data_IF_534439326486
#
_entry.id   IF_534439326486
#
_cell.length_a   1.000
_cell.length_b   1.000
_cell.length_c   1.000
_cell.angle_alpha   90.00
_cell.angle_beta   90.00
_cell.angle_gamma   90.00
#
_symmetry.space_group_name_H-M   'P 1'
#
loop_
_entity.id
_entity.type
_entity.pdbx_description
1 polymer ?
#
# COMPACT_ATOMS: atom_id res chain seq x y z
N UNK A 1 -20.77 5.68 16.27
CA UNK A 1 -21.14 7.03 15.77
C UNK A 1 -22.57 7.97 16.68
N UNK A 2 -23.59 6.77 16.67
CA UNK A 2 -24.55 7.60 16.84
C UNK A 2 -24.68 7.74 18.22
N UNK A 3 -24.07 7.17 18.87
CA UNK A 3 -23.85 7.37 20.14
C UNK A 3 -23.23 8.33 21.00
N UNK A 4 -21.80 8.57 20.37
CA UNK A 4 -20.88 10.00 19.90
C UNK A 4 -21.79 10.90 20.04
N UNK A 5 -22.46 11.03 18.79
CA UNK A 5 -23.58 12.47 18.71
C UNK A 5 -24.64 12.74 19.50
N UNK A 6 -25.44 12.02 19.55
CA UNK A 6 -26.02 11.73 20.96
C UNK A 6 -25.86 12.33 22.71
N UNK A 7 -24.55 11.96 22.31
CA UNK A 7 -23.67 12.00 23.62
C UNK A 7 -22.85 13.81 23.74
N UNK A 8 -22.81 14.54 22.55
CA UNK A 8 -22.16 15.51 22.10
C UNK A 8 -20.72 15.73 21.95
N UNK A 9 -20.32 14.33 21.77
CA UNK A 9 -19.00 14.35 21.78
C UNK A 9 -18.23 14.47 19.98
N UNK A 10 -17.27 15.49 20.19
CA UNK A 10 -16.73 15.60 18.69
C UNK A 10 -15.79 14.31 18.30
N UNK A 11 -15.68 13.97 16.65
CA UNK A 11 -15.11 12.25 16.74
C UNK A 11 -14.08 12.66 15.66
N UNK A 12 -13.02 12.37 15.77
CA UNK A 12 -12.07 12.57 14.59
C UNK A 12 -11.77 11.30 13.81
N UNK A 13 -12.46 10.85 12.62
CA UNK A 13 -12.22 9.76 11.98
C UNK A 13 -10.83 9.86 11.43
N UNK A 14 -9.57 8.82 11.43
CA UNK A 14 -8.27 8.88 10.72
C UNK A 14 -8.64 7.51 9.80
N UNK A 15 -8.03 7.76 8.58
CA UNK A 15 -7.57 6.72 7.70
C UNK A 15 -6.25 6.30 8.06
N UNK A 16 -5.93 4.74 8.05
CA UNK A 16 -5.10 4.31 8.36
C UNK A 16 -3.96 4.15 7.64
N UNK A 17 -2.57 4.97 7.37
CA UNK A 17 -1.51 4.64 6.42
C UNK A 17 -0.66 3.72 7.09
N UNK A 18 -0.54 3.19 5.85
CA UNK A 18 0.77 2.01 5.72
C UNK A 18 1.89 2.16 5.05
N UNK A 19 2.94 1.41 5.44
CA UNK A 19 4.10 1.49 4.44
C UNK A 19 3.76 0.31 3.06
N UNK A 20 3.95 0.91 1.98
CA UNK A 20 2.76 0.69 0.84
C UNK A 20 4.21 0.64 -0.22
N UNK A 21 4.74 1.10 -0.03
CA UNK A 21 6.09 1.35 -1.00
C UNK A 21 7.70 0.08 -0.85
N UNK A 22 7.78 0.27 0.13
CA UNK A 22 8.75 -0.04 0.87
C UNK A 22 8.76 -1.67 1.37
N UNK A 23 7.80 -1.73 2.01
CA UNK A 23 7.41 -2.80 2.73
C UNK A 23 6.67 -3.80 1.56
N UNK A 24 7.43 -5.34 1.31
CA UNK A 24 6.73 -6.65 0.62
C UNK A 24 5.38 -6.81 1.03
N UNK A 25 4.29 -7.75 0.83
CA UNK A 25 3.46 -8.49 0.92
C UNK A 25 3.72 -9.17 2.20
N UNK A 26 3.44 -9.58 3.46
CA UNK A 26 4.07 -10.46 4.12
C UNK A 26 3.71 -12.23 3.95
N UNK A 27 2.58 -12.04 2.45
CA UNK A 27 2.52 -13.29 2.29
C UNK A 27 1.48 -13.19 0.60
N UNK A 28 1.67 -14.24 -0.48
CA UNK A 28 0.62 -14.15 -1.22
C UNK A 28 0.26 -15.42 -1.66
N UNK A 29 -0.86 -15.85 -3.02
CA UNK A 29 -1.57 -16.90 -2.99
C UNK A 29 -1.03 -17.68 -3.89
N UNK A 30 -0.62 -18.53 -3.86
CA UNK A 30 0.67 -19.18 -5.48
C UNK A 30 -0.41 -19.01 -7.02
N UNK A 31 -0.08 -18.89 -8.13
CA UNK A 31 -1.34 -19.22 -9.02
C UNK A 31 -1.74 -20.90 -9.16
N UNK A 32 -2.87 -20.00 -9.33
CA UNK A 32 -3.63 -21.65 -9.44
C UNK A 32 -4.10 -22.46 -11.23
N UNK A 33 -3.83 -23.55 -11.53
CA UNK A 33 -4.37 -24.10 -12.86
C UNK A 33 -3.14 -23.74 -13.69
N UNK A 34 -1.86 -23.83 -13.12
CA UNK A 34 -0.92 -23.79 -14.31
C UNK A 34 -0.56 -25.06 -14.79
N UNK A 35 -0.51 -24.67 -15.83
CA UNK A 35 0.74 -26.57 -16.82
C UNK A 35 2.13 -26.36 -16.35
N UNK A 36 2.41 -27.91 -16.85
CA UNK A 36 3.72 -27.94 -15.93
C UNK A 36 5.00 -27.27 -16.72
N UNK A 37 4.66 -26.32 -17.77
CA UNK A 37 5.54 -25.70 -18.59
C UNK A 37 5.12 -24.22 -18.16
N UNK A 38 3.93 -23.54 -17.74
CA UNK A 38 3.85 -22.44 -17.02
C UNK A 38 4.08 -22.50 -15.78
N UNK A 39 4.35 -23.43 -14.99
CA UNK A 39 4.67 -23.49 -13.46
C UNK A 39 6.28 -23.42 -13.43
N UNK A 40 6.98 -24.13 -14.32
CA UNK A 40 8.70 -23.94 -14.77
C UNK A 40 8.61 -22.61 -14.81
N UNK A 41 8.54 -22.09 -15.52
CA UNK A 41 8.35 -20.90 -16.41
C UNK A 41 8.49 -19.77 -15.24
N UNK A 42 7.13 -19.81 -14.05
CA UNK A 42 6.96 -19.19 -13.17
C UNK A 42 7.60 -18.93 -12.07
N UNK A 43 8.35 -20.32 -11.72
CA UNK A 43 9.29 -20.30 -10.69
C UNK A 43 10.99 -19.89 -10.67
N UNK A 44 11.02 -19.93 -12.53
CA UNK A 44 12.49 -19.53 -13.24
C UNK A 44 12.23 -18.15 -13.20
N UNK A 45 11.40 -17.38 -13.44
CA UNK A 45 11.27 -16.57 -13.76
C UNK A 45 11.22 -15.20 -12.38
N UNK A 46 10.69 -15.78 -11.36
CA UNK A 46 10.14 -15.10 -9.74
C UNK A 46 11.85 -15.38 -9.52
N UNK A 47 12.19 -16.51 -9.42
CA UNK A 47 14.09 -16.76 -8.86
C UNK A 47 14.85 -15.70 -9.63
N UNK A 48 14.62 -15.80 -10.80
CA UNK A 48 15.81 -14.93 -11.82
C UNK A 48 15.54 -13.18 -11.41
N UNK A 49 14.40 -12.47 -11.03
CA UNK A 49 13.93 -11.38 -10.87
C UNK A 49 14.45 -10.84 -9.52
N UNK A 50 14.27 -11.97 -8.72
CA UNK A 50 14.57 -11.55 -7.75
C UNK A 50 16.33 -11.55 -7.24
N UNK A 51 17.51 -12.25 -7.88
CA UNK A 51 18.66 -12.54 -7.99
C UNK A 51 19.27 -11.12 -8.98
N UNK A 52 18.43 -10.93 -10.22
CA UNK A 52 18.62 -9.46 -10.82
C UNK A 52 18.24 -7.96 -9.67
N UNK A 53 17.58 -8.11 -8.88
CA UNK A 53 16.79 -7.03 -7.97
C UNK A 53 18.12 -6.89 -7.17
N UNK A 54 18.53 -7.99 -6.96
CA UNK A 54 19.80 -7.85 -5.36
C UNK A 54 21.25 -7.65 -6.05
N UNK A 55 20.94 -6.78 -7.39
CA UNK A 55 22.34 -6.66 -8.00
C UNK A 55 21.89 -5.40 -8.85
N UNK A 56 20.41 -4.73 -8.43
CA UNK A 56 20.28 -3.72 -9.17
C UNK A 56 19.51 -3.66 -10.14
N UNK A 57 19.62 -4.48 -11.06
CA UNK A 57 19.26 -4.81 -12.24
C UNK A 57 17.91 -4.75 -13.00
N UNK A 58 17.52 -3.68 -12.47
CA UNK A 58 15.97 -3.14 -12.32
C UNK A 58 15.13 -2.98 -13.57
N UNK A 59 15.72 -3.03 -14.95
CA UNK A 59 15.19 -3.38 -16.58
C UNK A 59 14.86 -4.50 -16.53
N UNK A 60 16.11 -5.47 -16.43
CA UNK A 60 16.10 -7.46 -16.67
C UNK A 60 15.33 -8.09 -15.57
N UNK A 61 15.00 -7.22 -14.16
CA UNK A 61 14.13 -7.74 -13.30
C UNK A 61 12.49 -7.44 -13.98
N UNK A 62 12.19 -6.62 -14.21
CA UNK A 62 11.08 -6.31 -15.04
C UNK A 62 10.41 -6.89 -16.07
N UNK A 63 11.82 -7.05 -16.86
CA UNK A 63 11.09 -7.69 -18.31
C UNK A 63 11.05 -9.42 -17.72
N UNK A 64 11.73 -10.40 -16.80
CA UNK A 64 11.26 -11.26 -15.94
C UNK A 64 10.14 -11.61 -15.57
N UNK A 65 9.79 -10.67 -14.66
CA UNK A 65 8.07 -10.26 -14.35
C UNK A 65 7.09 -10.22 -15.06
N UNK A 66 7.28 -9.54 -16.08
CA UNK A 66 6.18 -9.10 -17.04
C UNK A 66 6.20 -10.44 -17.56
N UNK A 67 6.93 -11.41 -17.83
CA UNK A 67 6.65 -12.26 -18.70
C UNK A 67 6.13 -13.37 -18.24
N UNK A 68 5.87 -13.60 -16.73
CA UNK A 68 4.57 -14.22 -15.94
C UNK A 68 3.81 -13.30 -15.19
N UNK A 69 3.75 -12.17 -15.72
CA UNK A 69 2.30 -11.27 -14.73
C UNK A 69 1.07 -11.38 -15.17
N UNK A 70 0.88 -12.12 -16.49
CA UNK A 70 -0.88 -12.95 -16.79
C UNK A 70 -0.72 -14.06 -15.87
N UNK A 71 0.13 -14.90 -15.35
CA UNK A 71 0.10 -16.37 -14.71
C UNK A 71 0.32 -15.58 -13.47
N UNK A 72 0.67 -14.75 -12.66
CA UNK A 72 0.48 -14.43 -11.20
C UNK A 72 -0.54 -12.94 -10.93
N UNK A 73 -1.41 -12.56 -11.94
CA UNK A 73 -2.07 -11.75 -11.69
C UNK A 73 -2.95 -11.51 -10.11
N UNK A 74 -3.09 -12.40 -9.77
CA UNK A 74 -3.31 -12.46 -8.02
C UNK A 74 -2.51 -12.76 -7.12
N UNK A 75 -0.79 -12.93 -7.64
CA UNK A 75 0.18 -12.79 -6.62
C UNK A 75 0.73 -11.80 -6.28
N UNK A 76 0.34 -11.01 -4.85
CA UNK A 76 0.41 -10.33 -3.86
C UNK A 76 2.17 -10.03 -4.29
N UNK A 77 3.13 -10.44 -4.06
CA UNK A 77 4.54 -10.23 -4.20
C UNK A 77 5.01 -10.34 -5.76
N UNK A 78 4.38 -10.77 -6.95
CA UNK A 78 4.69 -10.33 -7.99
C UNK A 78 4.50 -9.28 -8.57
N UNK A 79 3.07 -8.51 -7.82
CA UNK A 79 2.55 -7.15 -8.36
C UNK A 79 3.93 -6.44 -7.14
N UNK A 80 4.36 -6.24 -6.04
CA UNK A 80 5.07 -5.29 -5.37
C UNK A 80 6.29 -4.71 -6.10
N UNK A 81 6.71 -5.98 -6.56
CA UNK A 81 8.04 -6.35 -7.39
C UNK A 81 8.40 -5.46 -8.37
N UNK A 82 7.24 -6.02 -9.34
CA UNK A 82 7.03 -5.26 -10.82
C UNK A 82 7.03 -3.40 -10.05
N UNK A 83 5.75 -3.29 -9.09
CA UNK A 83 5.92 -1.46 -8.67
C UNK A 83 6.82 -1.06 -8.51
N UNK A 84 8.32 -2.30 -7.34
CA UNK A 84 9.45 -2.07 -7.31
C UNK A 84 10.36 -1.50 -8.14
N UNK A 85 10.51 -2.49 -9.18
CA UNK A 85 10.93 -1.75 -10.57
C UNK A 85 10.65 -1.16 -11.40
N UNK A 86 9.58 -0.51 -11.56
CA UNK A 86 9.00 0.81 -11.43
C UNK A 86 9.61 2.06 -11.10
N UNK A 87 9.17 2.01 -10.10
CA UNK A 87 9.75 2.89 -9.03
C UNK A 87 11.25 3.27 -8.98
N UNK A 88 12.45 1.68 -9.09
CA UNK A 88 13.55 2.38 -9.09
C UNK A 88 14.18 2.59 -10.62
N UNK A 89 13.09 2.82 -11.49
CA UNK A 89 13.38 3.50 -12.84
C UNK A 89 12.42 5.04 -13.17
N UNK A 90 12.40 4.76 -12.08
CA UNK A 90 11.68 6.63 -11.86
C UNK A 90 10.69 6.44 -12.34
N UNK A 91 9.63 5.57 -12.85
CA UNK A 91 8.49 5.81 -13.37
C UNK A 91 7.50 5.45 -12.78
N UNK A 92 6.97 6.63 -11.83
CA UNK A 92 5.99 6.40 -10.53
C UNK A 92 4.74 6.52 -10.73
N UNK A 93 4.15 7.26 -11.50
CA UNK A 93 2.83 6.90 -12.20
C UNK A 93 2.78 5.57 -12.18
N UNK A 94 3.55 4.65 -12.94
CA UNK A 94 3.01 3.60 -13.67
C UNK A 94 3.51 2.34 -12.02
N UNK A 95 4.25 2.97 -11.67
CA UNK A 95 4.06 1.59 -10.01
C UNK A 95 3.22 1.78 -9.08
N UNK A 96 2.31 2.59 -9.17
CA UNK A 96 1.08 3.30 -7.93
C UNK A 96 0.32 2.20 -8.20
N UNK A 97 -0.75 2.36 -8.83
CA UNK A 97 -1.35 0.63 -9.16
C UNK A 97 -0.71 -0.45 -8.84
N UNK A 98 0.51 -1.06 -8.93
CA UNK A 98 1.20 -2.16 -8.56
C UNK A 98 1.10 -2.48 -7.02
N UNK A 99 1.55 -1.39 -6.51
CA UNK A 99 1.87 -1.20 -4.89
C UNK A 99 0.27 -1.38 -4.10
N UNK A 100 -0.40 -0.60 -5.19
CA UNK A 100 -2.09 -0.98 -4.24
C UNK A 100 -2.38 -1.84 -4.25
N UNK A 101 -2.32 -3.02 -6.04
CA UNK A 101 -2.71 -4.24 -6.25
C UNK A 101 -1.95 -5.14 -5.05
N UNK A 102 -0.77 -5.03 -5.12
CA UNK A 102 -0.21 -5.92 -4.21
C UNK A 102 -0.64 -5.69 -2.55
N UNK A 103 -0.56 -4.25 -2.15
CA UNK A 103 -1.13 -4.50 -0.87
C UNK A 103 -2.71 -5.29 -0.13
N UNK A 104 -3.97 -5.07 -1.73
CA UNK A 104 -4.85 -5.33 -1.84
C UNK A 104 -4.80 -6.89 -1.79
N UNK A 105 -3.90 -7.63 -2.27
CA UNK A 105 -3.90 -8.97 -1.91
C UNK A 105 -2.91 -9.71 -1.81
N UNK A 106 -2.33 -8.92 -0.75
CA UNK A 106 -1.63 -9.47 0.74
C UNK A 106 -2.61 -10.66 1.46
N UNK A 107 -2.60 -11.71 1.86
CA UNK A 107 -3.22 -12.73 2.13
C UNK A 107 -3.11 -12.59 4.12
N UNK A 108 -1.92 -12.01 4.36
CA UNK A 108 -1.50 -12.33 5.83
C UNK A 108 -1.74 -10.31 6.38
N UNK A 109 -2.91 -10.06 6.33
CA UNK A 109 -3.45 -8.69 6.42
C UNK A 109 -3.38 -7.70 8.01
N UNK A 110 -1.71 -7.84 8.25
CA UNK A 110 -1.31 -6.91 9.26
C UNK A 110 -1.51 -5.37 8.65
N UNK A 111 -1.68 -4.96 7.48
CA UNK A 111 -1.88 -3.48 6.62
C UNK A 111 -2.90 -3.14 6.97
N UNK A 112 -3.56 -2.00 6.61
CA UNK A 112 -5.00 -1.51 6.25
C UNK A 112 -4.60 -1.61 5.32
N UNK A 113 -5.59 -2.29 4.26
CA UNK A 113 -5.92 -2.01 2.78
C UNK A 113 -6.99 -0.76 2.68
N UNK A 114 -6.97 -0.54 1.47
CA UNK A 114 -7.72 0.28 0.73
C UNK A 114 -9.19 0.10 1.14
N UNK A 115 -10.03 -1.22 1.15
CA UNK A 115 -11.09 -1.29 1.56
C UNK A 115 -11.41 -0.60 3.22
N UNK A 116 -10.79 -0.70 3.97
CA UNK A 116 -10.30 -0.38 5.37
C UNK A 116 -10.42 1.49 5.46
N UNK A 117 -9.63 2.16 4.55
CA UNK A 117 -9.51 3.30 4.13
C UNK A 117 -10.76 3.68 3.22
N UNK A 118 -11.45 3.42 2.59
CA UNK A 118 -12.49 3.42 2.05
C UNK A 118 -13.60 4.11 3.26
N UNK A 119 -14.09 2.76 4.12
CA UNK A 119 -14.90 2.13 4.45
C UNK A 119 -14.79 3.35 5.69
N UNK A 120 -13.79 4.33 5.84
CA UNK A 120 -13.64 5.05 6.81
C UNK A 120 -14.25 6.67 6.07
N UNK A 121 -13.59 6.59 5.04
CA UNK A 121 -14.00 7.92 4.23
C UNK A 121 -15.59 7.65 4.27
N UNK A 122 -16.48 6.73 3.47
CA UNK A 122 -17.50 6.52 3.81
C UNK A 122 -18.54 6.60 4.94
N UNK A 123 -17.77 6.34 5.99
CA UNK A 123 -18.29 6.66 7.40
C UNK A 123 -18.17 7.66 7.80
N UNK A 124 -17.42 8.60 7.71
CA UNK A 124 -17.17 9.85 7.52
C UNK A 124 -18.53 10.99 6.78
N UNK A 125 -18.54 10.91 5.39
CA UNK A 125 -19.10 11.38 4.92
C UNK A 125 -20.48 10.81 4.73
N UNK A 126 -20.99 9.98 5.80
CA UNK A 126 -22.38 9.57 5.90
C UNK A 126 -22.90 10.32 6.87
N UNK A 127 -21.93 10.53 7.75
CA UNK A 127 -22.42 11.28 9.14
C UNK A 127 -21.76 12.84 9.11
N UNK A 128 -22.32 13.35 8.34
CA UNK A 128 -22.21 14.62 8.11
C UNK A 128 -21.97 15.50 9.34
N UNK A 129 -21.04 16.66 10.04
CA UNK A 129 -21.78 17.60 10.49
C UNK A 129 -20.81 17.97 11.60
N UNK A 130 -20.61 19.33 12.31
CA UNK A 130 -19.38 19.82 13.08
C UNK A 130 -18.83 18.89 14.39
N UNK A 131 -19.76 17.80 14.19
CA UNK A 131 -19.29 16.58 15.70
C UNK A 131 -18.31 15.85 14.77
N UNK A 132 -18.48 15.17 13.90
CA UNK A 132 -17.47 14.49 13.42
C UNK A 132 -16.41 15.05 11.89
N UNK A 133 -15.29 14.39 11.56
CA UNK A 133 -14.27 15.08 10.85
C UNK A 133 -13.49 13.96 10.58
N UNK A 134 -12.93 13.88 8.94
CA UNK A 134 -12.11 12.96 8.22
C UNK A 134 -10.70 13.65 8.73
N UNK A 135 -10.07 13.11 9.11
CA UNK A 135 -8.30 13.03 9.05
C UNK A 135 -8.06 12.26 7.94
N UNK A 136 -7.57 12.47 6.77
CA UNK A 136 -7.12 11.86 5.79
C UNK A 136 -5.78 11.72 5.69
N UNK A 137 -5.28 11.33 6.66
CA UNK A 137 -3.81 10.68 7.02
C UNK A 137 -2.84 9.69 5.71
N UNK A 138 -3.76 8.71 5.18
CA UNK A 138 -3.52 7.95 4.26
C UNK A 138 -3.14 8.91 2.71
N UNK A 139 -4.21 10.36 2.56
CA UNK A 139 -3.64 10.92 1.33
C UNK A 139 -2.80 11.76 1.50
N UNK A 140 -2.60 12.55 3.22
CA UNK A 140 -1.70 13.11 3.63
C UNK A 140 -0.29 12.92 3.18
N UNK A 141 0.03 11.67 3.85
CA UNK A 141 1.46 11.32 4.08
C UNK A 141 1.76 10.68 2.20
N UNK A 142 1.00 10.10 1.55
CA UNK A 142 1.22 9.66 0.10
C UNK A 142 1.44 11.16 -0.70
N UNK A 143 0.98 12.23 -0.43
CA UNK A 143 1.08 13.92 -1.46
C UNK A 143 2.64 14.34 -0.93
N UNK A 144 2.89 13.40 0.19
CA UNK A 144 4.31 14.02 0.45
C UNK A 144 5.58 12.64 0.36
N UNK A 145 5.10 11.72 0.05
CA UNK A 145 5.71 11.02 0.14
C UNK A 145 7.04 10.71 -1.23
N UNK A 146 8.21 10.64 -1.10
CA UNK A 146 8.75 10.27 -2.61
C UNK A 146 8.39 9.80 -3.50
N UNK A 147 7.94 8.50 -3.34
CA UNK A 147 7.03 7.21 -4.17
C UNK A 147 6.03 7.69 -4.46
N UNK A 148 5.25 8.51 -4.45
CA UNK A 148 3.53 9.13 -4.26
C UNK A 148 2.74 7.74 -3.43
N UNK A 149 3.67 6.78 -2.56
CA UNK A 149 2.86 6.33 -1.93
C UNK A 149 3.65 6.00 -0.19
N UNK A 150 3.70 6.25 0.66
CA UNK A 150 4.13 6.10 1.75
C UNK A 150 5.31 4.94 1.83
N UNK A 151 6.35 5.06 2.92
CA UNK A 151 6.99 4.50 2.95
C UNK A 151 8.22 4.23 3.77
N UNK A 152 9.45 4.04 3.75
CA UNK A 152 10.43 4.47 4.80
C UNK A 152 10.90 5.59 4.76
N UNK A 153 10.09 6.48 4.01
CA UNK A 153 10.21 7.96 4.33
C UNK A 153 9.26 8.55 5.45
N UNK A 154 8.23 7.03 5.79
CA UNK A 154 7.29 8.06 7.10
C UNK A 154 7.32 6.97 8.30
N UNK A 155 7.83 5.47 7.78
CA UNK A 155 7.81 4.54 8.47
C UNK A 155 8.90 3.66 8.70
N UNK A 156 9.14 2.55 10.25
CA UNK A 156 10.46 2.21 10.17
C UNK A 156 10.13 0.58 9.85
N UNK A 157 9.02 0.08 9.75
CA UNK A 157 8.25 -0.83 9.22
C UNK A 157 6.91 -0.86 8.33
N UNK A 158 6.65 -2.00 8.53
CA UNK A 158 5.25 -1.92 7.75
C UNK A 158 3.46 -1.00 8.39
N UNK A 159 3.96 -0.72 9.93
CA UNK A 159 3.18 0.23 10.16
C UNK A 159 3.62 1.27 11.70
N UNK A 160 4.80 1.34 11.74
CA UNK A 160 5.31 1.73 13.00
C UNK A 160 5.86 3.42 12.32
N UNK A 161 5.34 4.44 12.74
CA UNK A 161 5.75 5.86 11.82
C UNK A 161 6.79 6.15 12.01
N UNK A 162 7.99 6.77 11.60
CA UNK A 162 8.60 7.74 12.57
C UNK A 162 8.50 8.96 12.77
N UNK A 163 8.60 9.81 13.39
CA UNK A 163 8.85 10.97 14.11
C UNK A 163 7.48 11.86 12.75
N UNK A 164 8.66 11.99 11.50
CA UNK A 164 7.82 12.96 10.10
C UNK A 164 6.89 12.43 10.11
N UNK A 165 5.89 11.07 10.05
CA UNK A 165 4.92 9.92 10.05
C UNK A 165 3.74 10.76 11.46
N UNK A 166 4.12 10.36 12.31
CA UNK A 166 3.53 11.14 13.89
C UNK A 166 3.16 12.65 13.78
N UNK A 167 4.30 13.16 13.79
CA UNK A 167 3.72 14.42 13.40
C UNK A 167 2.88 15.48 12.46
N UNK A 168 2.99 14.84 11.14
CA UNK A 168 2.02 15.15 10.25
C UNK A 168 0.62 14.51 11.01
N UNK A 169 0.07 13.56 10.94
CA UNK A 169 -0.83 13.22 11.45
C UNK A 169 -1.42 13.90 12.99
N UNK A 170 -0.19 14.28 13.71
CA UNK A 170 -0.74 15.31 14.41
C UNK A 170 -1.39 16.47 14.20
N UNK A 171 -0.69 16.92 13.10
CA UNK A 171 -0.73 18.52 12.82
C UNK A 171 -2.85 18.16 12.07
N UNK A 172 -2.72 17.80 11.33
CA UNK A 172 -4.34 17.15 11.43
C UNK A 172 -5.41 17.33 11.38
N UNK A 173 -4.60 16.49 12.98
CA UNK A 173 -5.98 16.21 13.82
C UNK A 173 -6.15 17.68 14.49
N UNK A 174 -4.57 18.53 15.20
CA UNK A 174 -4.95 19.48 15.68
C UNK A 174 -5.26 20.09 15.06
N UNK A 175 -5.00 20.96 14.11
CA UNK A 175 -6.33 21.80 12.97
C UNK A 175 -7.39 21.77 13.09
N UNK A 176 -7.82 20.85 13.36
CA UNK A 176 -9.66 20.67 13.84
C UNK A 176 -9.97 21.03 15.22
N UNK A 177 -8.90 20.57 16.08
CA UNK A 177 -9.26 20.33 17.56
C UNK A 177 -9.22 22.00 17.97
N UNK A 178 -8.33 23.02 17.55
CA UNK A 178 -8.31 24.11 17.71
C UNK A 178 -9.49 25.22 17.00
#
# INVERSE_FOLDING_TARGET
>A
LEEAKQSGVRVALSTVPVNQADHAPFASSDPDGLTSEEAQLWEKSMMQAKQLLDSNLFVEALNALQQIEKLGESHAELQWLIGHCLSSLEQKEASLPYFKKALGLDTLRFRADQRINHAIRESADLHQGDWIHLVDAEAALASKAKKGLPGDDFFWDHVHMKFQGNYLVALLTADWIA
#
